data_IF_012963056379
#
_entry.id   IF_012963056379
#
_cell.length_a   1.000
_cell.length_b   1.000
_cell.length_c   1.000
_cell.angle_alpha   90.00
_cell.angle_beta   90.00
_cell.angle_gamma   90.00
#
_symmetry.space_group_name_H-M   'P 1'
#
loop_
_entity.id
_entity.type
_entity.pdbx_description
1 polymer ?
#
# COMPACT_ATOMS: atom_id res chain seq x y z
N UNK A 1 -57.86 -1.53 19.12
CA UNK A 1 -56.76 -0.59 18.14
C UNK A 1 -56.11 0.02 18.81
N UNK A 2 -54.77 -0.14 18.69
CA UNK A 2 -54.05 -0.73 17.72
C UNK A 2 -54.11 0.17 16.65
N UNK A 3 -53.30 1.35 16.66
CA UNK A 3 -52.63 1.93 15.32
C UNK A 3 -51.00 1.98 15.98
N UNK A 4 -50.39 0.97 15.30
CA UNK A 4 -48.71 1.11 15.21
C UNK A 4 -48.75 2.50 14.06
N UNK A 5 -47.55 3.72 14.52
CA UNK A 5 -47.03 4.08 13.80
C UNK A 5 -45.61 3.87 13.33
N UNK A 6 -45.67 3.10 12.33
CA UNK A 6 -44.46 2.35 11.51
C UNK A 6 -43.32 4.04 11.41
N UNK A 7 -42.29 3.72 12.09
CA UNK A 7 -41.41 4.91 11.82
C UNK A 7 -40.40 3.86 10.87
N UNK A 8 -40.53 4.33 9.04
CA UNK A 8 -39.79 3.72 8.50
C UNK A 8 -38.54 4.84 8.01
N UNK A 9 -37.42 4.13 8.54
CA UNK A 9 -36.32 4.58 8.47
C UNK A 9 -35.82 4.28 7.20
N UNK A 10 -36.25 5.33 6.42
CA UNK A 10 -35.56 4.88 4.86
C UNK A 10 -33.82 4.72 5.13
N UNK A 11 -33.33 3.56 5.16
CA UNK A 11 -31.84 3.42 4.69
C UNK A 11 -31.41 3.95 3.05
N UNK A 12 -30.94 5.30 3.15
CA UNK A 12 -30.28 5.51 2.40
C UNK A 12 -29.15 5.32 2.12
N UNK A 13 -28.28 4.97 2.05
CA UNK A 13 -26.87 4.22 1.92
C UNK A 13 -26.54 5.28 0.77
N UNK A 14 -25.84 6.47 0.95
CA UNK A 14 -25.38 7.14 -0.22
C UNK A 14 -24.57 6.22 -1.25
N UNK A 15 -24.85 5.90 -2.49
CA UNK A 15 -23.99 5.16 -3.35
C UNK A 15 -23.59 5.99 -4.14
N UNK A 16 -22.74 7.07 -3.78
CA UNK A 16 -22.28 8.12 -4.33
C UNK A 16 -20.86 8.40 -3.69
N UNK A 17 -20.33 7.38 -3.01
CA UNK A 17 -19.01 7.46 -2.52
C UNK A 17 -18.03 6.62 -3.18
N UNK A 18 -17.42 7.32 -4.01
CA UNK A 18 -16.14 7.05 -5.20
C UNK A 18 -15.41 5.62 -4.63
N UNK A 19 -16.01 4.39 -4.85
CA UNK A 19 -15.05 3.66 -4.39
C UNK A 19 -13.64 3.48 -5.23
N UNK A 20 -12.66 3.79 -4.32
CA UNK A 20 -11.39 4.18 -4.26
C UNK A 20 -10.74 2.72 -5.04
N UNK A 21 -10.55 2.28 -6.20
CA UNK A 21 -9.92 1.09 -6.80
C UNK A 21 -8.13 0.71 -6.41
N UNK A 22 -7.53 2.68 -6.16
CA UNK A 22 -5.88 2.00 -6.11
C UNK A 22 -5.96 2.95 -4.84
N UNK A 23 -4.58 2.70 -4.16
CA UNK A 23 -4.89 3.87 -3.28
C UNK A 23 -3.88 4.58 -3.69
N UNK A 24 -3.87 5.97 -3.00
CA UNK A 24 -2.95 6.92 -3.67
C UNK A 24 -1.37 6.82 -2.94
N UNK A 25 -0.84 7.38 -3.96
CA UNK A 25 1.18 7.03 -3.83
C UNK A 25 1.42 8.37 -3.17
N UNK A 26 2.48 8.35 -1.90
CA UNK A 26 3.19 8.98 -1.33
C UNK A 26 4.08 9.76 -1.74
N UNK A 27 3.91 10.69 -2.41
CA UNK A 27 5.01 11.73 -3.29
C UNK A 27 6.01 12.36 -2.79
N UNK A 28 6.30 12.20 -1.20
CA UNK A 28 7.49 12.13 -0.65
C UNK A 28 8.37 11.53 -1.01
N UNK A 29 8.41 9.80 -1.15
CA UNK A 29 8.80 9.23 -1.69
C UNK A 29 9.72 9.87 -3.14
N UNK A 30 10.59 10.41 -3.16
CA UNK A 30 11.27 10.82 -4.34
C UNK A 30 12.64 9.63 -4.64
N UNK A 31 13.11 9.45 -5.89
CA UNK A 31 14.36 9.38 -5.89
C UNK A 31 13.96 7.46 -7.22
N UNK A 32 14.43 6.59 -5.89
CA UNK A 32 14.65 5.43 -6.64
C UNK A 32 14.19 4.90 -5.14
N UNK A 33 13.49 3.18 -5.48
CA UNK A 33 13.02 1.97 -4.65
C UNK A 33 12.03 2.43 -3.55
N UNK A 34 12.20 3.23 -2.99
CA UNK A 34 10.86 3.06 -2.04
C UNK A 34 9.45 3.49 -2.64
N UNK A 35 9.05 4.48 -3.34
CA UNK A 35 8.30 4.78 -4.17
C UNK A 35 7.72 3.52 -5.32
N UNK A 36 8.51 2.59 -5.50
CA UNK A 36 7.51 1.30 -5.61
C UNK A 36 7.60 0.26 -4.70
N UNK A 37 7.85 0.13 -3.47
CA UNK A 37 8.17 -0.33 -2.12
C UNK A 37 6.11 -0.09 -1.59
N UNK A 38 5.83 1.24 -1.58
CA UNK A 38 5.08 1.86 -0.94
C UNK A 38 3.85 0.64 -1.28
N UNK A 39 3.83 0.29 -2.70
CA UNK A 39 2.60 0.17 -3.22
C UNK A 39 2.19 -1.63 -2.30
N UNK A 40 3.75 -2.47 -2.30
CA UNK A 40 3.58 -3.50 -1.86
C UNK A 40 3.44 -3.60 0.13
N UNK A 41 3.69 -2.10 0.59
CA UNK A 41 2.91 -2.00 1.94
C UNK A 41 1.24 -1.88 1.48
N UNK A 42 0.78 -1.19 1.03
CA UNK A 42 -0.66 -1.05 0.54
C UNK A 42 -1.34 -2.36 0.52
N UNK A 43 -0.86 -3.36 -0.51
CA UNK A 43 -1.56 -4.59 -0.84
C UNK A 43 -1.03 -5.63 0.51
N UNK A 44 -0.31 -5.98 1.20
CA UNK A 44 -0.17 -6.22 2.41
C UNK A 44 -1.12 -5.92 3.65
N UNK A 45 -1.11 -4.59 3.85
CA UNK A 45 -2.65 -3.95 4.64
C UNK A 45 -4.03 -4.43 4.34
N UNK A 46 -4.11 -4.39 2.85
CA UNK A 46 -5.22 -4.74 2.12
C UNK A 46 -5.60 -6.02 2.06
N UNK A 47 -4.52 -7.18 2.65
CA UNK A 47 -4.74 -8.60 2.68
C UNK A 47 -5.09 -9.26 1.82
N UNK A 48 -4.18 -8.79 0.69
CA UNK A 48 -3.89 -9.09 -0.56
C UNK A 48 -3.53 -10.02 -0.87
N UNK A 49 -3.67 -11.38 -1.65
CA UNK A 49 -2.11 -12.17 -1.93
C UNK A 49 -1.94 -12.37 -2.96
N UNK A 50 -0.11 -12.85 -2.85
CA UNK A 50 0.26 -12.97 -4.00
C UNK A 50 0.03 -14.21 -5.00
N UNK A 51 -0.18 -13.87 -6.04
CA UNK A 51 0.36 -15.45 -6.77
C UNK A 51 1.20 -15.07 -7.98
N UNK A 52 2.00 -16.22 -8.11
CA UNK A 52 2.88 -16.35 -9.36
C UNK A 52 1.99 -17.37 -10.47
N UNK A 53 2.02 -16.79 -11.75
CA UNK A 53 0.97 -17.23 -12.79
C UNK A 53 2.41 -18.16 -13.66
N UNK A 54 2.05 -19.55 -13.80
CA UNK A 54 3.44 -20.34 -14.13
C UNK A 54 3.15 -20.78 -15.75
N UNK A 55 1.89 -19.93 -16.34
CA UNK A 55 2.38 -20.14 -17.66
C UNK A 55 2.35 -18.70 -18.03
N UNK A 56 2.60 -17.41 -17.25
CA UNK A 56 2.93 -15.84 -17.75
C UNK A 56 3.80 -15.72 -17.60
N UNK A 57 5.09 -15.16 -18.47
CA UNK A 57 6.02 -14.40 -18.41
C UNK A 57 5.89 -13.34 -18.96
N UNK A 58 6.66 -12.05 -18.59
CA UNK A 58 7.49 -10.78 -18.52
C UNK A 58 9.02 -10.84 -18.75
N UNK A 59 9.30 -10.10 -19.96
CA UNK A 59 10.66 -10.27 -20.35
C UNK A 59 11.37 -9.04 -20.09
N UNK A 60 12.23 -8.80 -19.36
CA UNK A 60 12.95 -7.65 -18.94
C UNK A 60 14.26 -7.70 -19.98
N UNK A 61 14.25 -6.32 -21.08
CA UNK A 61 14.73 -6.45 -21.82
C UNK A 61 16.13 -5.52 -20.94
N UNK A 62 17.49 -5.52 -21.13
CA UNK A 62 18.76 -4.93 -20.44
C UNK A 62 18.38 -3.95 -20.73
N UNK A 63 18.80 -2.89 -19.89
CA UNK A 63 18.62 -1.49 -20.49
C UNK A 63 19.95 -0.77 -19.76
N UNK A 64 20.99 0.31 -20.11
CA UNK A 64 21.45 0.87 -19.21
C UNK A 64 21.14 1.86 -17.68
N UNK A 65 22.10 1.86 -16.53
CA UNK A 65 21.13 2.36 -15.42
C UNK A 65 21.00 3.49 -15.76
N UNK A 66 20.02 4.45 -15.17
CA UNK A 66 19.47 5.85 -14.88
C UNK A 66 20.40 6.55 -14.65
N UNK A 67 20.11 8.12 -14.61
CA UNK A 67 21.30 8.39 -14.07
C UNK A 67 20.37 8.86 -12.50
N UNK A 68 19.09 8.69 -12.19
CA UNK A 68 18.23 8.44 -10.95
C UNK A 68 18.84 7.73 -9.91
N UNK A 69 19.35 6.26 -10.82
CA UNK A 69 19.77 5.11 -10.03
C UNK A 69 21.56 5.28 -9.62
N UNK A 70 21.83 5.91 -10.38
CA UNK A 70 23.24 6.22 -9.92
C UNK A 70 23.22 7.51 -9.28
N UNK A 71 22.50 8.34 -9.16
CA UNK A 71 22.28 9.01 -7.90
C UNK A 71 21.86 8.54 -6.68
N UNK A 72 21.01 7.45 -6.74
CA UNK A 72 20.48 7.18 -5.70
C UNK A 72 21.72 5.78 -4.75
N UNK A 73 22.30 5.10 -5.60
CA UNK A 73 23.72 4.93 -5.29
C UNK A 73 25.11 5.28 -4.70
N UNK A 74 24.74 6.72 -5.05
CA UNK A 74 25.55 8.10 -4.72
C UNK A 74 25.79 8.10 -3.48
N UNK A 75 26.97 7.60 -2.17
CA UNK A 75 26.58 7.69 -0.93
C UNK A 75 26.59 8.86 -0.14
N UNK A 76 27.29 9.71 -1.29
CA UNK A 76 27.86 11.49 -0.99
C UNK A 76 25.84 12.23 -0.46
N UNK A 77 24.72 11.30 -0.96
CA UNK A 77 23.92 11.68 -0.47
C UNK A 77 23.35 10.52 0.42
N UNK A 78 22.84 11.47 1.40
CA UNK A 78 21.66 10.58 2.65
C UNK A 78 20.13 10.25 2.23
N UNK A 79 20.27 10.13 1.08
CA UNK A 79 18.73 10.02 0.52
C UNK A 79 18.74 8.27 0.75
N UNK A 80 19.25 7.11 0.86
CA UNK A 80 18.42 5.97 1.64
C UNK A 80 18.15 6.19 3.31
N UNK A 81 18.93 7.07 4.23
CA UNK A 81 18.46 7.02 5.23
C UNK A 81 16.92 7.58 5.57
N UNK A 82 17.42 8.78 4.64
CA UNK A 82 15.81 9.52 4.45
C UNK A 82 14.93 9.04 3.71
N UNK A 83 14.83 8.32 3.02
CA UNK A 83 13.97 7.81 2.57
C UNK A 83 13.61 6.35 3.38
N UNK A 84 14.54 5.72 4.13
CA UNK A 84 14.56 4.58 4.96
C UNK A 84 13.51 5.25 6.71
N UNK A 85 13.75 6.57 6.77
CA UNK A 85 12.88 7.17 7.89
C UNK A 85 11.70 7.47 7.64
N UNK A 86 11.80 8.20 6.26
CA UNK A 86 10.23 8.30 5.88
C UNK A 86 9.26 6.92 5.89
N UNK A 87 10.04 5.93 5.51
CA UNK A 87 9.34 4.47 5.28
C UNK A 87 8.86 3.82 6.56
N UNK A 88 9.50 4.34 7.71
CA UNK A 88 8.95 3.83 9.00
C UNK A 88 7.70 4.59 9.69
N UNK A 89 8.02 5.60 9.29
CA UNK A 89 6.52 7.10 9.15
C UNK A 89 5.75 6.57 8.63
N UNK A 90 6.00 6.22 7.21
CA UNK A 90 4.64 6.29 6.65
C UNK A 90 4.01 4.63 7.15
N UNK A 91 4.92 3.60 7.01
CA UNK A 91 4.22 2.43 7.62
C UNK A 91 3.17 2.78 8.84
N UNK A 92 3.54 3.62 9.76
CA UNK A 92 2.22 4.00 10.95
C UNK A 92 1.40 4.58 10.43
N UNK A 93 1.57 5.42 9.48
CA UNK A 93 0.65 6.50 8.83
C UNK A 93 -0.81 5.29 8.14
N UNK A 94 0.19 4.11 7.18
CA UNK A 94 -0.72 2.74 6.51
C UNK A 94 -1.47 2.41 7.65
N UNK A 95 -0.81 2.04 8.70
CA UNK A 95 -1.53 1.46 9.79
C UNK A 95 -2.82 1.75 10.39
N UNK A 96 -2.63 3.38 10.48
CA UNK A 96 -3.64 3.87 10.95
C UNK A 96 -4.99 4.24 10.10
N UNK A 97 -4.01 4.08 9.13
CA UNK A 97 -5.27 4.31 7.86
C UNK A 97 -6.26 3.21 7.55
N UNK A 98 -5.77 1.81 7.28
CA UNK A 98 -6.69 0.55 7.34
C UNK A 98 -6.98 -0.02 8.66
N UNK A 99 -6.56 0.20 9.99
CA UNK A 99 -7.20 -0.08 10.82
C UNK A 99 -8.62 0.02 11.21
N UNK A 100 -8.89 1.48 10.67
CA UNK A 100 -10.53 1.55 10.74
C UNK A 100 -11.22 1.14 9.32
N UNK A 101 -10.94 0.26 8.36
CA UNK A 101 -11.38 -0.02 7.85
C UNK A 101 -11.14 -1.61 7.27
N UNK A 102 -9.85 -2.34 7.72
CA UNK A 102 -9.88 -3.33 7.46
C UNK A 102 -9.52 -4.19 8.59
N UNK A 103 -10.21 -5.62 8.97
CA UNK A 103 -9.72 -6.36 10.01
C UNK A 103 -8.27 -6.25 10.22
N UNK A 104 -8.09 -6.25 11.34
CA UNK A 104 -6.47 -5.79 11.70
C UNK A 104 -6.03 -7.82 11.76
N UNK A 105 -7.18 -8.71 11.87
CA UNK A 105 -6.82 -10.10 11.24
C UNK A 105 -6.33 -10.22 9.80
N UNK A 106 -6.94 -9.28 9.06
CA UNK A 106 -6.73 -9.90 7.58
C UNK A 106 -5.31 -8.87 7.14
N UNK A 107 -4.18 -8.30 8.20
CA UNK A 107 -3.31 -7.67 7.48
C UNK A 107 -2.49 -8.65 7.85
N UNK A 108 -1.86 -9.07 6.23
CA UNK A 108 -0.96 -9.63 6.28
C UNK A 108 0.70 -9.79 7.19
N UNK A 109 1.11 -10.13 8.00
CA UNK A 109 2.12 -10.11 8.93
C UNK A 109 3.51 -9.86 7.94
N UNK A 110 4.85 -9.36 8.81
CA UNK A 110 5.68 -9.16 8.22
C UNK A 110 5.74 -10.77 8.09
N UNK A 111 7.14 -11.00 7.20
CA UNK A 111 7.40 -12.12 7.39
C UNK A 111 8.94 -12.01 7.98
N UNK A 112 8.56 -13.44 8.88
CA UNK A 112 9.65 -13.52 10.15
C UNK A 112 10.84 -14.26 9.19
N UNK A 113 11.87 -13.74 9.33
CA UNK A 113 13.29 -14.20 8.55
C UNK A 113 13.07 -16.00 8.81
N UNK A 114 12.91 -16.36 7.80
CA UNK A 114 13.60 -18.39 8.19
C UNK A 114 15.05 -18.05 8.17
N UNK A 115 15.67 -18.25 8.98
CA UNK A 115 16.45 -18.37 9.21
C UNK A 115 17.34 -20.04 8.54
N UNK A 116 17.77 -19.12 7.18
CA UNK A 116 17.83 -20.73 6.52
C UNK A 116 19.77 -20.59 6.73
#
# INVERSE_FOLDING_TARGET
>A
GGDDKSDNKDNNQDNNTPVVLSPYYDERFHGYGKNKIQQFAHIRFLGMSFQVLPKGFVIHMPHPESVTKHSWNNKKYDLHSQMDHLYLTYLKELYNQYTGVVNPKNILPMCKKQQL
#
